data_IF_714492126517
#
_entry.id   IF_714492126517
#
_cell.length_a   1.000
_cell.length_b   1.000
_cell.length_c   1.000
_cell.angle_alpha   90.00
_cell.angle_beta   90.00
_cell.angle_gamma   90.00
#
_symmetry.space_group_name_H-M   'P 1'
#
loop_
_entity.id
_entity.type
_entity.pdbx_description
1 polymer ?
#
# COMPACT_ATOMS: atom_id res chain seq x y z
N UNK A 1 13.10 6.03 12.89
CA UNK A 1 11.95 6.20 11.80
C UNK A 1 10.67 5.29 12.80
N UNK A 2 9.35 5.08 12.82
CA UNK A 2 8.32 4.40 12.92
C UNK A 2 7.35 4.04 12.07
N UNK A 3 6.94 2.92 12.12
CA UNK A 3 6.01 2.31 11.14
C UNK A 3 5.38 1.62 12.01
N UNK A 4 3.71 1.44 11.28
CA UNK A 4 2.69 0.55 11.35
C UNK A 4 2.30 -0.14 10.50
N UNK A 5 1.95 -1.75 10.46
CA UNK A 5 1.33 -2.38 9.02
C UNK A 5 -0.01 -3.32 10.21
N UNK A 6 -1.02 -3.63 8.87
CA UNK A 6 -2.29 -4.26 9.06
C UNK A 6 -2.48 -5.41 8.45
N UNK A 7 -3.17 -6.25 9.38
CA UNK A 7 -3.63 -7.58 8.40
C UNK A 7 -5.07 -7.58 9.04
N UNK A 8 -5.75 -8.56 9.08
CA UNK A 8 -7.26 -8.54 9.28
C UNK A 8 -7.90 -8.70 7.91
N UNK A 9 -9.54 -8.54 8.23
CA UNK A 9 -10.42 -9.09 7.62
C UNK A 9 -11.32 -7.61 7.09
N UNK A 10 -12.13 -7.97 5.91
CA UNK A 10 -13.06 -6.75 4.85
C UNK A 10 -14.38 -7.03 5.64
N UNK A 11 -14.57 -7.63 7.06
CA UNK A 11 -15.77 -7.47 7.92
C UNK A 11 -15.60 -6.93 9.23
N UNK A 12 -14.39 -6.00 9.49
CA UNK A 12 -13.83 -5.56 10.54
C UNK A 12 -15.13 -4.15 10.94
N UNK A 13 -15.24 -4.01 12.05
CA UNK A 13 -15.97 -2.39 12.48
C UNK A 13 -14.47 -1.14 11.67
N UNK A 14 -15.78 -0.21 10.16
CA UNK A 14 -15.52 0.71 9.89
C UNK A 14 -14.58 0.54 8.82
N UNK A 15 -13.87 -0.55 8.33
CA UNK A 15 -13.46 -1.10 7.40
C UNK A 15 -13.16 -0.22 6.37
N UNK A 16 -11.90 0.18 5.50
CA UNK A 16 -11.76 0.48 4.19
C UNK A 16 -11.37 -0.36 3.25
N UNK A 17 -11.37 -1.90 3.36
CA UNK A 17 -11.19 -2.66 2.80
C UNK A 17 -9.70 -2.74 1.81
N UNK A 18 -9.09 -2.53 2.78
CA UNK A 18 -7.57 -1.99 3.16
C UNK A 18 -6.23 -3.19 4.04
N UNK A 19 -6.83 -4.37 3.74
CA UNK A 19 -5.76 -5.42 4.33
C UNK A 19 -4.60 -5.14 3.65
N UNK A 20 -3.62 -5.32 4.62
CA UNK A 20 -1.84 -5.01 4.12
C UNK A 20 -1.76 -3.38 3.81
N UNK A 21 -2.44 -2.63 4.29
CA UNK A 21 -2.04 -0.79 4.61
C UNK A 21 -1.02 -0.93 5.78
N UNK A 22 -0.23 0.26 5.18
CA UNK A 22 0.95 0.46 6.53
C UNK A 22 0.75 1.97 6.78
N UNK A 23 1.43 1.97 7.80
CA UNK A 23 1.57 3.72 7.69
C UNK A 23 3.28 4.08 8.04
N UNK A 24 4.24 5.03 7.77
CA UNK A 24 5.52 5.08 7.88
C UNK A 24 5.56 6.83 8.30
N UNK A 25 6.23 6.89 9.61
CA UNK A 25 6.74 8.26 10.29
C UNK A 25 8.21 8.37 9.97
N UNK A 26 8.88 9.51 10.21
CA UNK A 26 10.20 10.19 10.01
C UNK A 26 10.21 11.36 10.66
N UNK A 27 11.13 11.59 12.02
CA UNK A 27 10.79 12.57 12.74
C UNK A 27 9.36 12.58 13.57
N UNK A 28 9.02 13.99 13.51
CA UNK A 28 7.41 14.39 13.99
C UNK A 28 6.36 14.03 12.31
N UNK A 29 7.08 13.61 11.30
CA UNK A 29 6.01 13.41 10.12
C UNK A 29 5.95 12.41 9.29
N UNK A 30 4.43 11.98 9.04
CA UNK A 30 4.19 11.09 8.59
C UNK A 30 4.07 10.90 6.72
N UNK A 31 5.06 10.47 6.27
CA UNK A 31 5.88 10.14 5.00
C UNK A 31 5.43 9.53 3.99
N UNK A 32 4.83 8.20 4.68
CA UNK A 32 3.85 7.50 3.15
C UNK A 32 2.87 6.65 3.96
N UNK A 33 2.15 6.02 3.37
CA UNK A 33 0.82 5.19 3.89
C UNK A 33 -0.18 5.35 4.06
N UNK A 34 -0.85 4.93 4.92
CA UNK A 34 -2.38 5.47 5.37
C UNK A 34 -3.02 6.49 5.73
N UNK A 35 -3.77 7.33 4.92
CA UNK A 35 -3.48 8.55 5.59
C UNK A 35 -4.78 9.09 6.45
N UNK A 36 -5.42 7.66 6.94
CA UNK A 36 -6.34 8.03 8.05
C UNK A 36 -7.47 8.06 7.04
N UNK A 37 -8.76 8.91 8.04
CA UNK A 37 -10.37 8.98 7.68
C UNK A 37 -10.60 10.68 7.24
N UNK A 38 -11.74 10.97 6.91
CA UNK A 38 -11.94 12.40 6.65
C UNK A 38 -12.33 12.87 7.82
N UNK A 39 -11.68 14.77 8.07
CA UNK A 39 -12.54 15.07 9.07
C UNK A 39 -13.20 15.23 9.67
N UNK A 40 -14.82 15.44 8.79
CA UNK A 40 -16.30 14.91 8.29
C UNK A 40 -16.55 13.69 7.87
N UNK A 41 -17.92 12.87 8.26
CA UNK A 41 -17.93 12.11 6.82
C UNK A 41 -19.41 12.62 6.01
N UNK A 42 -19.32 12.51 5.02
CA UNK A 42 -20.20 12.69 4.21
C UNK A 42 -21.43 11.74 4.41
N UNK A 43 -22.66 12.76 4.69
CA UNK A 43 -24.20 11.85 5.12
C UNK A 43 -24.60 10.27 4.63
N UNK A 44 -23.67 10.01 2.98
CA UNK A 44 -24.28 8.83 2.75
C UNK A 44 -22.43 7.77 2.89
N UNK A 45 -21.67 8.24 3.78
CA UNK A 45 -20.19 7.68 3.94
C UNK A 45 -20.32 6.26 4.48
N UNK A 46 -21.72 6.31 5.05
CA UNK A 46 -21.34 4.96 5.89
C UNK A 46 -22.43 3.91 5.04
N UNK A 47 -22.99 4.43 3.62
CA UNK A 47 -23.81 3.36 2.82
C UNK A 47 -23.22 2.50 1.78
N UNK A 48 -23.76 1.34 1.54
CA UNK A 48 -22.99 0.40 1.23
C UNK A 48 -22.29 0.62 -0.13
N UNK A 49 -23.01 1.60 -0.99
CA UNK A 49 -22.08 2.16 -2.35
C UNK A 49 -20.70 3.42 -1.70
N UNK A 50 -20.69 3.73 -0.46
CA UNK A 50 -19.40 4.86 -0.18
C UNK A 50 -18.37 3.96 -1.19
N UNK A 51 -17.96 3.04 -0.36
CA UNK A 51 -16.07 2.15 -0.98
C UNK A 51 -16.04 2.60 -2.16
N UNK A 52 -17.04 2.51 -3.55
CA UNK A 52 -16.91 3.12 -4.77
C UNK A 52 -17.26 4.27 -4.97
N UNK A 53 -17.57 4.89 -4.41
CA UNK A 53 -17.94 6.67 -4.47
C UNK A 53 -16.59 7.10 -3.93
N UNK A 54 -16.34 6.56 -2.70
CA UNK A 54 -15.35 7.87 -2.02
C UNK A 54 -14.35 6.90 -2.34
N UNK A 55 -12.87 6.81 -2.70
CA UNK A 55 -11.98 6.55 -2.95
C UNK A 55 -11.17 6.31 -1.50
N UNK A 56 -11.16 7.46 -0.74
CA UNK A 56 -11.13 7.20 0.81
C UNK A 56 -11.48 6.01 1.85
N UNK A 57 -12.96 5.17 1.10
CA UNK A 57 -13.66 4.44 1.98
C UNK A 57 -13.22 3.07 1.18
N UNK A 58 -12.61 3.00 0.13
CA UNK A 58 -12.06 1.72 -0.56
C UNK A 58 -10.65 1.33 -0.47
N UNK A 59 -10.52 0.38 -1.21
CA UNK A 59 -9.00 0.14 -1.71
C UNK A 59 -7.44 1.19 -2.10
N UNK A 60 -8.69 1.44 -2.90
CA UNK A 60 -7.87 2.21 -3.70
C UNK A 60 -7.68 3.66 -2.88
N UNK A 61 -8.01 4.25 -2.05
CA UNK A 61 -7.40 5.57 -1.07
C UNK A 61 -6.28 4.85 -0.04
N UNK A 62 -5.75 3.66 -0.30
CA UNK A 62 -4.91 3.39 0.92
C UNK A 62 -3.46 2.55 0.24
N UNK A 63 -2.44 2.09 0.63
CA UNK A 63 -1.26 2.00 0.37
C UNK A 63 -1.30 0.54 -0.26
N UNK A 64 -2.28 -0.14 -0.78
CA UNK A 64 -1.98 -1.63 -0.93
C UNK A 64 -2.64 -1.70 -2.30
N UNK A 65 -2.30 -2.84 -3.33
CA UNK A 65 -2.27 -3.17 -4.66
C UNK A 65 -3.26 -3.09 -5.28
N UNK A 66 -3.39 -3.10 -6.27
CA UNK A 66 -4.23 -3.36 -7.62
C UNK A 66 -3.95 -4.45 -8.22
N UNK A 67 -4.99 -5.59 -8.05
CA UNK A 67 -4.87 -6.65 -9.26
C UNK A 67 -5.77 -6.81 -10.18
N UNK A 68 -5.18 -7.22 -10.98
CA UNK A 68 -5.73 -7.13 -12.70
C UNK A 68 -6.45 -5.66 -12.36
N UNK A 69 -6.21 -4.85 -11.75
CA UNK A 69 -7.30 -3.52 -12.20
C UNK A 69 -8.27 -3.74 -10.81
N UNK A 70 -8.53 -4.84 -10.17
CA UNK A 70 -9.53 -5.03 -9.34
C UNK A 70 -8.87 -4.71 -7.87
N UNK A 71 -9.81 -3.55 -6.87
CA UNK A 71 -9.64 -3.49 -5.45
C UNK A 71 -10.03 -4.86 -4.46
N UNK A 72 -9.89 -4.48 -3.12
CA UNK A 72 -10.64 -5.30 -2.17
C UNK A 72 -11.77 -5.87 -2.55
N UNK A 73 -12.69 -6.82 -1.92
CA UNK A 73 -13.34 -7.83 -2.11
C UNK A 73 -14.02 -7.04 -0.64
N UNK A 74 -15.17 -6.84 0.24
CA UNK A 74 -15.82 -6.51 1.18
C UNK A 74 -15.81 -8.12 2.00
N UNK A 75 -16.16 -7.80 3.34
CA UNK A 75 -16.50 -9.06 3.85
C UNK A 75 -15.75 -9.81 4.37
N UNK A 76 -16.33 -10.82 5.36
CA UNK A 76 -15.37 -11.80 5.94
C UNK A 76 -14.40 -13.12 5.42
N UNK A 77 -14.70 -13.29 3.71
CA UNK A 77 -13.85 -13.85 2.77
C UNK A 77 -12.71 -13.66 2.65
N UNK A 78 -13.02 -12.19 2.07
CA UNK A 78 -11.64 -11.29 1.96
C UNK A 78 -10.79 -10.77 3.01
N UNK A 79 -9.82 -11.71 3.56
CA UNK A 79 -8.80 -11.60 4.75
C UNK A 79 -7.42 -11.87 4.75
N UNK A 80 -6.37 -10.72 5.47
CA UNK A 80 -5.06 -11.77 5.27
C UNK A 80 -4.46 -12.98 6.47
N UNK A 81 -4.04 -13.55 5.48
CA UNK A 81 -3.18 -14.54 6.24
C UNK A 81 -1.98 -14.81 6.83
N UNK A 82 -2.03 -14.44 8.42
CA UNK A 82 -0.47 -14.74 8.57
C UNK A 82 0.43 -15.42 8.18
N UNK A 83 1.39 -15.46 7.43
CA UNK A 83 2.21 -16.46 7.43
C UNK A 83 3.48 -16.07 8.26
N UNK A 84 3.95 -15.33 8.56
CA UNK A 84 5.12 -15.31 9.18
C UNK A 84 5.45 -13.82 10.13
N UNK A 85 5.73 -13.71 11.42
CA UNK A 85 6.05 -12.93 12.38
C UNK A 85 7.03 -13.04 12.73
N UNK A 86 7.98 -12.32 13.10
CA UNK A 86 9.32 -12.66 13.39
C UNK A 86 9.74 -10.78 13.63
N UNK A 87 9.72 -11.06 15.21
CA UNK A 87 10.44 -9.55 15.50
C UNK A 87 11.69 -9.56 16.30
N UNK A 88 12.53 -8.47 16.22
CA UNK A 88 14.06 -8.94 17.04
C UNK A 88 14.42 -7.10 17.18
N UNK A 89 15.28 -7.11 17.99
CA UNK A 89 15.86 -6.10 18.15
C UNK A 89 16.49 -5.16 17.24
N UNK A 90 16.82 -6.30 15.78
CA UNK A 90 17.71 -5.63 14.96
C UNK A 90 16.53 -5.68 13.78
N UNK A 91 15.71 -6.05 13.45
CA UNK A 91 14.82 -6.49 12.27
C UNK A 91 13.59 -7.11 12.09
N UNK A 92 12.22 -6.14 12.17
CA UNK A 92 11.09 -6.90 11.93
C UNK A 92 10.73 -7.74 10.35
N UNK A 93 9.40 -8.67 10.54
CA UNK A 93 9.43 -9.45 9.13
C UNK A 93 7.91 -9.76 9.74
N UNK A 94 7.22 -9.02 9.10
CA UNK A 94 5.48 -9.48 9.07
C UNK A 94 5.18 -9.94 7.65
N UNK A 95 4.51 -11.30 7.47
CA UNK A 95 4.30 -11.15 5.72
C UNK A 95 2.77 -12.05 6.03
N UNK A 96 2.36 -11.32 4.77
CA UNK A 96 0.70 -12.27 4.60
C UNK A 96 -0.08 -12.40 3.36
N UNK A 97 -0.56 -13.39 3.16
CA UNK A 97 -1.15 -13.76 2.37
C UNK A 97 -2.62 -12.66 2.02
N UNK A 98 -2.83 -12.30 0.90
CA UNK A 98 -3.86 -11.33 0.61
C UNK A 98 -4.31 -11.17 -0.42
N UNK A 99 -4.44 -13.06 -0.71
CA UNK A 99 -4.99 -13.64 -2.23
C UNK A 99 -6.20 -13.97 -2.04
N UNK A 100 -7.08 -13.99 -0.56
CA UNK A 100 -8.36 -13.50 -0.58
C UNK A 100 -8.74 -12.43 -0.19
N UNK A 101 -8.11 -11.67 -0.17
CA UNK A 101 -8.65 -10.11 -0.24
C UNK A 101 -9.36 -9.96 -1.54
N UNK A 102 -8.51 -10.49 -2.57
CA UNK A 102 -9.00 -9.49 -4.31
C UNK A 102 -10.04 -10.85 -4.65
N UNK A 103 -10.73 -10.49 -5.30
CA UNK A 103 -11.88 -11.54 -5.77
C UNK A 103 -11.23 -11.45 -7.76
N UNK A 104 -9.61 -11.70 -7.70
CA UNK A 104 -9.48 -11.99 -9.10
C UNK A 104 -9.49 -13.36 -9.83
N UNK A 105 -9.80 -14.10 -10.57
CA UNK A 105 -10.25 -15.26 -10.55
C UNK A 105 -8.93 -15.72 -11.41
N UNK A 106 -8.07 -15.04 -12.26
CA UNK A 106 -6.53 -15.77 -12.70
C UNK A 106 -5.54 -15.64 -11.52
N UNK A 107 -6.15 -14.44 -10.51
CA UNK A 107 -4.85 -14.71 -9.05
C UNK A 107 -4.98 -16.10 -8.36
N UNK A 108 -3.52 -16.41 -8.59
CA UNK A 108 -3.08 -17.77 -7.60
C UNK A 108 -2.25 -17.55 -6.31
N UNK A 109 -1.96 -16.43 -6.08
CA UNK A 109 -1.24 -16.30 -5.11
C UNK A 109 -0.71 -14.93 -4.73
N UNK A 110 -1.36 -13.84 -3.95
CA UNK A 110 -0.32 -12.76 -3.64
C UNK A 110 0.23 -12.92 -1.84
N UNK A 111 1.32 -12.70 -1.93
CA UNK A 111 2.06 -12.10 -0.36
C UNK A 111 2.67 -11.07 0.01
N UNK A 112 2.14 -10.60 0.39
CA UNK A 112 3.09 -8.70 0.90
C UNK A 112 3.69 -9.08 2.37
N UNK A 113 5.37 -8.90 2.22
CA UNK A 113 6.22 -9.19 3.14
C UNK A 113 6.37 -7.50 3.66
N UNK A 114 6.44 -7.09 4.83
CA UNK A 114 6.88 -5.92 5.48
C UNK A 114 8.10 -6.39 6.41
N UNK A 115 9.24 -5.67 6.21
CA UNK A 115 10.70 -5.48 6.55
C UNK A 115 10.86 -4.11 7.47
N UNK A 116 11.41 -4.20 8.40
CA UNK A 116 11.70 -3.07 9.13
C UNK A 116 12.83 -2.99 10.02
N UNK A 117 14.22 -2.77 9.17
CA UNK A 117 14.95 -2.81 9.58
C UNK A 117 15.70 -1.59 10.76
N UNK A 118 16.17 -1.81 11.92
CA UNK A 118 16.18 -0.69 12.88
C UNK A 118 17.62 -0.09 12.73
N UNK A 119 18.59 -0.16 12.14
CA UNK A 119 19.75 -0.14 11.77
C UNK A 119 20.26 1.60 10.84
N UNK A 120 20.69 2.34 11.64
CA UNK A 120 20.84 3.80 11.13
C UNK A 120 19.58 4.50 11.54
N UNK A 121 19.57 5.25 10.31
CA UNK A 121 18.14 6.26 10.70
C UNK A 121 16.97 4.68 10.22
N UNK A 122 16.89 3.88 9.67
CA UNK A 122 15.82 2.87 9.83
C UNK A 122 15.58 2.66 8.32
N UNK A 123 15.28 1.47 7.65
CA UNK A 123 14.56 1.26 6.39
C UNK A 123 13.45 0.54 6.47
N UNK A 124 12.60 0.66 5.51
CA UNK A 124 11.16 0.39 5.77
C UNK A 124 11.04 -0.33 4.55
N UNK A 125 10.80 -1.93 4.57
CA UNK A 125 10.38 -2.27 2.77
C UNK A 125 9.03 -3.14 2.99
N UNK A 126 8.45 -2.80 1.49
CA UNK A 126 6.68 -3.09 1.57
C UNK A 126 7.25 -4.06 0.31
N UNK A 127 7.25 -5.27 0.05
CA UNK A 127 7.34 -6.33 -0.70
C UNK A 127 6.02 -7.32 -1.29
N UNK A 128 5.52 -7.31 -2.21
CA UNK A 128 5.12 -7.77 -3.26
C UNK A 128 5.20 -8.89 -4.03
N UNK A 129 4.31 -9.68 -3.88
CA UNK A 129 5.07 -11.11 -4.71
C UNK A 129 3.25 -11.82 -5.27
N UNK A 130 3.53 -12.00 -6.53
CA UNK A 130 1.95 -12.89 -7.13
C UNK A 130 2.66 -13.70 -7.77
N UNK A 131 1.73 -14.90 -8.43
CA UNK A 131 1.48 -15.71 -9.10
C UNK A 131 0.28 -15.89 -9.45
N UNK A 132 0.02 -15.68 -10.54
CA UNK A 132 -1.29 -16.01 -11.58
C UNK A 132 -1.26 -17.28 -12.48
N UNK A 133 -2.58 -17.53 -12.82
CA UNK A 133 -2.69 -18.73 -14.02
C UNK A 133 -2.68 -18.12 -15.91
N UNK A 134 -2.47 -16.64 -15.48
CA UNK A 134 -2.57 -16.24 -16.82
C UNK A 134 -1.55 -14.99 -16.65
N UNK A 135 -0.91 -14.17 -17.96
CA UNK A 135 -0.36 -12.44 -17.37
C UNK A 135 -1.86 -11.24 -16.99
N UNK A 136 -1.49 -11.17 -16.14
CA UNK A 136 -2.36 -9.92 -15.40
C UNK A 136 -1.54 -8.45 -15.39
N UNK A 137 -2.31 -8.07 -15.05
CA UNK A 137 -1.73 -6.15 -14.49
C UNK A 137 -1.56 -6.44 -13.21
N UNK A 138 -0.17 -5.56 -12.67
CA UNK A 138 -0.15 -6.00 -11.24
C UNK A 138 -0.06 -4.22 -10.61
N UNK A 139 -0.52 -3.34 -9.92
CA UNK A 139 -0.03 -2.18 -9.31
C UNK A 139 0.19 -2.37 -7.90
N UNK A 140 1.00 -1.87 -7.01
CA UNK A 140 1.21 -1.02 -5.78
C UNK A 140 1.34 0.04 -5.77
N UNK A 141 1.22 0.78 -4.62
CA UNK A 141 0.97 2.29 -4.13
C UNK A 141 1.61 2.69 -2.91
N UNK A 142 1.77 3.72 -3.20
CA UNK A 142 2.28 4.57 -2.05
C UNK A 142 1.23 6.19 -1.95
N UNK A 143 0.50 6.42 -0.68
CA UNK A 143 -0.13 7.42 -0.58
C UNK A 143 0.79 8.22 0.57
N UNK A 144 0.28 9.56 -0.07
CA UNK A 144 1.22 10.46 0.95
C UNK A 144 0.61 11.86 0.50
N UNK A 145 0.66 12.69 1.56
CA UNK A 145 0.10 14.11 1.61
C UNK A 145 2.06 14.92 1.44
N UNK A 146 2.95 14.14 1.29
CA UNK A 146 4.31 15.18 1.21
C UNK A 146 4.40 16.15 0.21
N UNK A 147 5.37 16.45 0.16
CA UNK A 147 5.30 17.10 -1.22
C UNK A 147 6.53 15.47 -1.81
N UNK A 148 6.26 15.33 -3.07
CA UNK A 148 7.05 14.22 -3.86
C UNK A 148 7.08 14.66 -5.60
N UNK A 149 8.25 13.75 -5.92
CA UNK A 149 8.97 14.16 -7.29
C UNK A 149 9.44 12.99 -7.67
N UNK A 150 9.27 12.17 -8.80
CA UNK A 150 10.30 11.35 -9.55
C UNK A 150 11.34 11.70 -10.05
N UNK A 151 12.48 11.05 -9.53
CA UNK A 151 13.99 11.19 -9.25
C UNK A 151 14.20 10.54 -10.61
N UNK A 152 14.15 9.29 -10.94
CA UNK A 152 13.82 8.30 -11.58
C UNK A 152 13.06 7.54 -11.92
N UNK A 153 13.39 6.31 -13.33
CA UNK A 153 12.44 5.21 -13.10
C UNK A 153 12.49 4.20 -11.95
N UNK A 154 13.17 4.10 -10.90
CA UNK A 154 13.16 3.28 -10.07
C UNK A 154 12.86 4.25 -8.28
N UNK A 155 12.99 5.79 -8.50
CA UNK A 155 13.44 6.39 -7.34
C UNK A 155 12.27 7.33 -7.07
N UNK A 156 11.28 7.13 -6.05
CA UNK A 156 10.63 8.62 -5.74
C UNK A 156 11.29 9.34 -4.52
N UNK A 157 11.76 10.54 -4.52
CA UNK A 157 11.62 11.47 -3.53
C UNK A 157 10.72 11.75 -2.65
N UNK A 158 10.05 11.96 -1.15
CA UNK A 158 9.02 12.48 -0.40
C UNK A 158 9.97 13.68 0.47
N UNK A 159 9.02 14.94 0.65
CA UNK A 159 9.81 15.78 1.18
C UNK A 159 8.64 16.52 2.15
N UNK A 160 9.38 16.75 3.65
CA UNK A 160 8.72 18.24 4.50
C UNK A 160 9.73 19.08 4.39
N UNK A 161 8.94 20.17 5.30
CA UNK A 161 10.14 21.27 5.68
C UNK A 161 11.03 20.61 6.45
N UNK A 162 10.82 19.42 7.53
CA UNK A 162 11.93 18.85 8.38
C UNK A 162 12.55 17.64 7.00
N UNK A 163 11.98 16.96 7.24
CA UNK A 163 12.37 15.60 6.20
C UNK A 163 12.68 15.34 5.23
N UNK A 164 13.62 14.40 5.17
CA UNK A 164 13.34 13.59 3.31
C UNK A 164 13.54 12.29 3.20
N UNK A 165 12.68 11.46 2.75
CA UNK A 165 12.51 10.23 2.53
C UNK A 165 12.70 9.63 0.94
N UNK A 166 13.75 8.90 0.59
CA UNK A 166 13.63 8.11 -0.64
C UNK A 166 12.88 6.89 -0.69
N UNK A 167 12.28 6.73 -1.92
CA UNK A 167 11.25 5.60 -1.69
C UNK A 167 12.02 5.00 -3.33
N UNK A 168 13.01 3.64 -2.86
CA UNK A 168 13.57 3.12 -4.18
C UNK A 168 12.76 1.77 -4.58
N UNK A 169 12.83 1.67 -5.74
CA UNK A 169 11.85 0.74 -6.27
C UNK A 169 12.72 -0.67 -6.98
N UNK A 170 12.42 -1.78 -6.63
CA UNK A 170 12.98 -2.96 -7.55
C UNK A 170 11.78 -3.66 -8.10
N UNK A 171 11.98 -4.48 -8.76
CA UNK A 171 10.70 -5.35 -9.59
C UNK A 171 10.85 -6.41 -10.84
N UNK A 172 10.24 -7.16 -10.60
CA UNK A 172 10.27 -7.97 -11.71
C UNK A 172 10.42 -7.72 -13.50
N UNK A 173 10.49 -6.46 -13.27
CA UNK A 173 10.16 -5.91 -15.12
C UNK A 173 10.04 -4.39 -14.65
N UNK A 174 9.98 -3.80 -15.75
CA UNK A 174 9.98 -2.20 -16.53
C UNK A 174 8.43 -1.61 -15.26
N UNK A 175 8.80 -0.44 -14.43
CA UNK A 175 7.85 0.18 -14.03
C UNK A 175 6.91 1.63 -14.32
N UNK A 176 6.02 1.81 -14.65
CA UNK A 176 5.76 2.94 -14.95
C UNK A 176 4.96 4.15 -13.28
N UNK A 177 5.13 5.09 -13.18
CA UNK A 177 4.22 6.12 -12.25
C UNK A 177 2.87 6.66 -12.71
N UNK A 178 2.29 6.31 -11.74
CA UNK A 178 0.81 7.13 -12.15
C UNK A 178 0.26 7.65 -10.66
N UNK A 179 -0.14 8.74 -10.76
CA UNK A 179 -0.42 9.24 -9.79
C UNK A 179 -2.06 10.19 -9.81
N UNK A 180 -2.57 9.81 -8.33
CA UNK A 180 -4.14 11.00 -8.45
C UNK A 180 -4.21 11.09 -7.09
N UNK A 181 -4.56 12.12 -7.21
CA UNK A 181 -5.36 13.40 -6.06
C UNK A 181 -6.46 12.87 -4.82
N UNK A 182 -6.96 12.34 -4.09
CA UNK A 182 -7.30 11.79 -3.37
C UNK A 182 -8.00 12.99 -2.41
N UNK A 183 -9.24 13.39 -2.32
CA UNK A 183 -10.02 14.44 -1.53
C UNK A 183 -11.37 14.45 -0.87
N UNK A 184 -11.55 14.10 0.50
CA UNK A 184 -13.16 13.79 0.33
C UNK A 184 -13.46 14.28 1.91
N UNK A 185 -13.45 15.83 1.92
CA UNK A 185 -13.63 16.56 3.28
C UNK A 185 -12.16 16.40 4.57
N UNK A 186 -11.26 16.12 3.77
CA UNK A 186 -9.88 15.31 4.46
C UNK A 186 -8.64 16.47 4.05
N UNK A 187 -7.50 16.69 4.33
CA UNK A 187 -6.48 17.08 3.77
C UNK A 187 -5.94 16.13 2.50
N UNK A 188 -6.04 16.77 0.76
CA UNK A 188 -5.76 16.17 0.03
C UNK A 188 -4.71 15.48 -0.08
N UNK A 189 -4.91 13.93 -0.27
CA UNK A 189 -3.14 13.26 -0.08
C UNK A 189 -3.42 12.42 -1.85
N UNK A 190 -1.96 12.39 -2.42
CA UNK A 190 -1.80 11.70 -3.40
C UNK A 190 -1.48 10.16 -3.09
N UNK A 191 -2.60 9.29 -4.27
CA UNK A 191 -1.66 7.92 -4.28
C UNK A 191 -1.00 7.58 -5.24
N UNK A 192 0.24 7.67 -5.45
CA UNK A 192 0.97 7.13 -5.91
C UNK A 192 1.06 5.42 -6.60
N UNK A 193 0.81 5.52 -7.92
CA UNK A 193 0.81 4.18 -8.35
C UNK A 193 2.02 3.22 -8.90
N UNK A 194 2.22 2.34 -8.58
CA UNK A 194 3.55 1.63 -8.79
C UNK A 194 3.53 0.91 -9.58
N UNK A 195 3.45 0.63 -11.57
CA UNK A 195 2.65 -0.22 -12.27
C UNK A 195 3.19 -1.15 -13.30
N UNK A 196 3.71 -2.33 -12.86
CA UNK A 196 4.19 -3.14 -14.21
C UNK A 196 3.95 -2.85 -15.78
N UNK A 197 4.28 -2.42 -16.32
CA UNK A 197 4.21 -2.02 -18.03
C UNK A 197 3.63 -3.14 -18.41
N UNK A 198 4.38 -4.60 -18.59
CA UNK A 198 3.57 -5.56 -18.65
C UNK A 198 2.92 -6.39 -18.04
N UNK A 199 2.22 -6.88 -18.48
CA UNK A 199 1.27 -8.44 -17.60
C UNK A 199 2.23 -9.04 -17.22
N UNK A 200 2.27 -10.04 -16.33
CA UNK A 200 3.28 -11.45 -15.88
C UNK A 200 2.20 -12.26 -15.32
N UNK A 201 2.64 -13.44 -15.26
CA UNK A 201 1.93 -14.69 -14.56
C UNK A 201 2.83 -14.48 -12.95
N UNK A 202 4.10 -14.45 -12.85
CA UNK A 202 4.60 -14.12 -12.03
C UNK A 202 5.88 -12.71 -11.98
N UNK A 203 5.08 -12.27 -11.21
CA UNK A 203 5.81 -10.33 -10.79
C UNK A 203 6.04 -10.82 -9.25
N UNK A 204 6.95 -9.52 -9.06
CA UNK A 204 7.19 -8.38 -7.69
C UNK A 204 7.55 -7.00 -8.01
N UNK A 205 7.00 -6.55 -7.01
CA UNK A 205 7.09 -5.02 -6.96
C UNK A 205 7.41 -4.82 -5.22
N UNK A 206 8.74 -4.63 -5.62
CA UNK A 206 9.53 -3.83 -3.40
C UNK A 206 9.79 -2.64 -3.67
N UNK A 207 9.03 -2.00 -2.25
CA UNK A 207 9.37 -0.75 -1.73
C UNK A 207 9.89 -1.07 -0.95
N UNK A 208 11.67 0.26 -1.15
CA UNK A 208 12.29 0.38 0.20
C UNK A 208 12.41 1.89 0.31
N UNK A 209 12.21 1.97 1.47
CA UNK A 209 11.81 3.40 2.39
C UNK A 209 13.03 3.95 3.34
N UNK A 210 13.67 5.00 2.76
CA UNK A 210 15.32 4.93 3.75
C UNK A 210 14.79 6.97 3.73
N UNK A 211 15.09 7.53 4.84
CA UNK A 211 15.57 8.42 5.67
C UNK A 211 16.74 9.17 4.23
N UNK A 212 16.77 10.27 4.07
CA UNK A 212 17.98 11.10 2.94
C UNK A 212 18.85 11.56 3.43
#
# INVERSE_FOLDING_TARGET
>A
MAISAKGGNNAESHNHNDIGSYAVVLGDRTMAGDQGGPFSYPGDYFDSGAPEKYKIKGSFGHPVPLVDGVTQSTGIKAKGVVLKKEFTNEKDVFSIDLTSAYSTPNLDKLTRTFVYERQGAGNFSVNDEFTAKVPIRFETAVTTQTNWSILDDTHLLLTTETEQMVISIEASGAVKFTHEVIEVNSPAYTRIGIVLKDQARTGYIRLSMSAK
#
